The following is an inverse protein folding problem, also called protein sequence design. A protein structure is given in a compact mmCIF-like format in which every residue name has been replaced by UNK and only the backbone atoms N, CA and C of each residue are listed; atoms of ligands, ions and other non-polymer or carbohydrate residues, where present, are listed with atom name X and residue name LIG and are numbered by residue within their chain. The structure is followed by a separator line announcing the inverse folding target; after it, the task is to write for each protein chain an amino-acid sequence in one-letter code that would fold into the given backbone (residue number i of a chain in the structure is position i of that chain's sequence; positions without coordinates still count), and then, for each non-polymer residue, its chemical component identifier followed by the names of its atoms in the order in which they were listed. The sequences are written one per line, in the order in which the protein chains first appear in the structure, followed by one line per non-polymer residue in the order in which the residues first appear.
data_IF_654882938413
#
_entry.id   IF_654882938413
#
_cell.length_a   1.000
_cell.length_b   1.000
_cell.length_c   1.000
_cell.angle_alpha   90.00
_cell.angle_beta   90.00
_cell.angle_gamma   90.00
#
_symmetry.space_group_name_H-M   'P 1'
#
loop_
_entity.id
_entity.type
_entity.pdbx_description
1 polymer ?
#
# COMPACT_ATOMS: atom_id res chain seq x y z
N UNK A 1 -19.30 -0.36 -2.97
CA UNK A 1 -18.15 -0.42 -2.61
C UNK A 1 -17.75 -0.63 -1.35
N UNK A 2 -18.85 0.20 -0.22
CA UNK A 2 -18.75 0.84 0.94
C UNK A 2 -19.72 -0.16 1.94
N UNK A 3 -19.90 -1.53 1.15
CA UNK A 3 -20.77 -3.06 2.41
C UNK A 3 -19.22 -3.24 3.13
N UNK A 4 -20.12 -3.89 4.21
CA UNK A 4 -19.58 -4.52 5.49
C UNK A 4 -19.02 -5.85 4.70
N UNK A 5 -19.64 -6.79 3.65
CA UNK A 5 -18.98 -7.62 3.91
C UNK A 5 -17.24 -7.45 2.35
N UNK A 6 -17.87 -6.21 1.87
CA UNK A 6 -16.62 -5.66 1.01
C UNK A 6 -15.65 -4.97 1.80
N UNK A 7 -15.68 -3.54 2.51
CA UNK A 7 -15.04 -2.67 3.10
C UNK A 7 -14.22 -3.35 3.92
N UNK A 8 -15.34 -3.92 5.01
CA UNK A 8 -14.63 -4.76 6.37
C UNK A 8 -13.78 -6.02 6.01
N UNK A 9 -14.21 -6.66 5.10
CA UNK A 9 -13.95 -8.37 5.17
C UNK A 9 -12.66 -8.44 3.91
N UNK A 10 -13.02 -7.43 2.53
CA UNK A 10 -12.11 -8.12 1.53
C UNK A 10 -11.10 -7.18 1.07
N UNK A 11 -11.05 -5.92 1.82
CA UNK A 11 -10.13 -4.95 2.12
C UNK A 11 -8.78 -5.49 3.29
N UNK A 12 -9.64 -5.75 4.36
CA UNK A 12 -8.87 -5.95 5.67
C UNK A 12 -8.20 -7.32 5.34
N UNK A 13 -8.89 -8.41 5.35
CA UNK A 13 -8.51 -9.96 5.10
C UNK A 13 -8.15 -10.76 4.00
N UNK A 14 -8.19 -9.99 2.89
CA UNK A 14 -7.72 -10.32 1.20
C UNK A 14 -6.38 -9.31 1.57
N UNK A 15 -6.21 -8.56 1.32
CA UNK A 15 -4.88 -7.81 1.82
C UNK A 15 -3.97 -8.49 2.45
N UNK A 16 -4.58 -8.69 4.18
CA UNK A 16 -3.63 -9.35 5.18
C UNK A 16 -3.44 -10.65 4.28
N UNK A 17 -3.53 -11.27 3.41
CA UNK A 17 -3.24 -12.56 2.69
C UNK A 17 -2.10 -12.26 1.81
N UNK A 18 -2.83 -11.25 0.46
CA UNK A 18 -2.34 -11.44 -0.55
C UNK A 18 -1.32 -10.47 -0.71
N UNK A 19 -0.70 -9.64 0.49
CA UNK A 19 0.35 -8.90 0.61
C UNK A 19 1.30 -9.68 0.76
N UNK A 20 1.36 -10.20 1.84
CA UNK A 20 2.96 -10.94 2.13
C UNK A 20 2.95 -12.21 0.94
N UNK A 21 2.01 -12.50 0.64
CA UNK A 21 2.28 -13.90 -0.58
C UNK A 21 2.80 -12.61 -1.61
N UNK A 22 2.77 -12.11 -2.31
CA UNK A 22 3.19 -10.81 -3.20
C UNK A 22 4.43 -10.58 -2.91
N UNK A 23 4.99 -10.02 -1.65
CA UNK A 23 6.14 -9.71 -1.04
C UNK A 23 7.51 -10.77 -1.21
N UNK A 24 6.76 -11.97 -0.71
CA UNK A 24 7.26 -12.94 -0.74
C UNK A 24 7.80 -13.80 -1.99
N UNK A 25 7.01 -13.62 -3.11
CA UNK A 25 7.09 -14.13 -4.18
C UNK A 25 7.96 -13.48 -4.99
N UNK A 26 7.81 -11.95 -4.97
CA UNK A 26 8.23 -10.93 -5.54
C UNK A 26 10.21 -10.86 -5.24
N UNK A 27 10.50 -10.82 -4.15
CA UNK A 27 11.75 -10.90 -3.31
C UNK A 27 12.26 -11.40 -2.70
N UNK A 28 12.08 -12.72 -2.25
CA UNK A 28 12.41 -13.98 -1.75
C UNK A 28 12.91 -13.69 -0.68
N UNK A 29 12.46 -12.57 0.53
CA UNK A 29 13.32 -11.98 1.49
C UNK A 29 12.27 -12.40 2.39
N UNK A 30 13.90 -13.02 3.54
CA UNK A 30 13.24 -12.94 5.50
C UNK A 30 12.66 -11.44 5.67
N UNK A 31 11.45 -11.84 5.74
CA UNK A 31 10.79 -10.73 6.42
C UNK A 31 10.79 -9.68 8.13
N UNK A 32 10.99 -11.26 8.71
CA UNK A 32 11.39 -11.11 10.05
C UNK A 32 12.64 -10.18 10.59
N UNK A 33 12.28 -9.72 11.62
CA UNK A 33 13.35 -8.74 12.32
C UNK A 33 13.34 -7.38 11.26
N UNK A 34 12.95 -7.08 10.16
CA UNK A 34 12.93 -6.18 8.98
C UNK A 34 11.62 -5.07 9.47
N UNK A 35 12.10 -3.54 9.32
CA UNK A 35 10.98 -2.30 9.87
C UNK A 35 10.36 -2.09 7.95
N UNK A 36 8.71 -2.16 8.83
CA UNK A 36 8.08 -1.59 7.59
C UNK A 36 7.65 -0.48 8.29
N UNK A 37 7.63 0.73 6.56
CA UNK A 37 6.35 1.71 6.81
C UNK A 37 5.24 1.48 6.45
N UNK A 38 4.10 1.69 6.83
CA UNK A 38 2.96 1.46 5.89
C UNK A 38 2.17 2.34 5.73
N UNK A 39 1.71 3.23 4.43
CA UNK A 39 1.40 4.16 4.50
C UNK A 39 -0.19 4.28 4.18
N UNK A 40 -1.19 4.67 5.57
CA UNK A 40 -2.67 4.79 5.63
C UNK A 40 -2.80 3.66 6.39
N UNK A 41 -3.74 3.78 7.06
CA UNK A 41 -4.51 2.76 8.17
C UNK A 41 -5.95 2.87 8.01
N UNK A 42 -6.86 2.98 7.17
CA UNK A 42 -7.85 2.37 6.55
C UNK A 42 -7.95 0.72 6.70
N UNK A 43 -9.47 0.13 5.96
CA UNK A 43 -9.44 -1.25 6.11
C UNK A 43 -7.78 -1.54 5.18
N UNK A 44 -8.04 -1.30 4.22
CA UNK A 44 -6.33 -2.13 3.62
C UNK A 44 -5.32 -2.20 4.38
N UNK A 45 -4.68 -0.75 4.58
CA UNK A 45 -3.62 -0.73 5.72
C UNK A 45 -4.07 -1.49 7.02
N UNK A 46 -5.04 -1.72 7.96
CA UNK A 46 -4.90 -2.28 9.06
C UNK A 46 -4.64 -3.95 8.41
N UNK A 47 -5.28 -4.33 7.80
CA UNK A 47 -4.98 -5.78 6.79
C UNK A 47 -3.28 -6.24 6.42
N UNK A 48 -2.79 -4.74 6.06
CA UNK A 48 -1.70 -5.12 5.53
C UNK A 48 -0.31 -4.86 6.95
N UNK A 49 -0.74 -3.63 7.98
CA UNK A 49 -0.03 -3.40 8.75
C UNK A 49 0.01 -5.07 9.74
N UNK A 50 -0.85 -5.71 10.09
CA UNK A 50 -1.63 -7.16 10.83
C UNK A 50 -0.68 -8.16 10.08
N UNK A 51 -0.59 -8.46 8.64
CA UNK A 51 0.09 -9.29 7.98
C UNK A 51 1.63 -8.96 8.65
N UNK A 52 2.19 -7.87 7.71
CA UNK A 52 3.39 -7.68 8.38
C UNK A 52 4.30 -7.79 9.56
N UNK A 53 2.95 -7.45 10.80
CA UNK A 53 3.55 -7.99 12.03
C UNK A 53 3.17 -9.25 13.01
N UNK A 54 2.66 -10.03 11.54
CA UNK A 54 2.25 -11.54 11.91
C UNK A 54 3.65 -12.26 11.44
N UNK A 55 4.30 -11.57 10.30
CA UNK A 55 5.69 -12.12 9.88
C UNK A 55 6.76 -12.00 10.54
N UNK A 56 6.82 -10.88 12.11
CA UNK A 56 8.09 -11.02 12.79
C UNK A 56 8.39 -9.58 12.12
N UNK A 57 7.83 -8.73 11.20
CA UNK A 57 8.43 -7.27 11.18
C UNK A 57 7.98 -6.15 12.24
N UNK A 58 9.02 -5.37 12.57
CA UNK A 58 8.61 -4.42 13.56
C UNK A 58 8.07 -2.72 12.39
N UNK A 59 6.50 -2.86 12.60
CA UNK A 59 5.93 -2.24 11.90
C UNK A 59 5.52 -0.58 11.94
N UNK A 60 5.81 0.47 11.62
CA UNK A 60 5.34 1.88 11.80
C UNK A 60 4.40 2.70 10.58
N UNK A 61 3.33 2.98 11.04
CA UNK A 61 2.24 3.66 10.14
C UNK A 61 2.76 5.52 10.28
N UNK A 62 2.07 5.46 8.68
CA UNK A 62 2.11 6.98 8.89
C UNK A 62 0.54 6.93 8.40
N UNK A 63 -0.37 8.14 9.02
CA UNK A 63 -2.01 8.48 8.67
C UNK A 63 -1.93 9.79 8.94
N UNK A 64 -2.72 10.61 8.37
CA UNK A 64 -2.94 11.64 8.22
C UNK A 64 -4.41 12.06 9.09
N UNK A 65 -5.36 10.88 8.46
CA UNK A 65 -6.93 11.18 9.54
C UNK A 65 -6.55 10.46 10.90
N UNK A 66 -6.65 11.22 11.96
CA UNK A 66 -6.62 11.36 13.20
C UNK A 66 -6.90 10.11 14.06
N UNK A 67 -8.40 9.87 13.39
CA UNK A 67 -9.30 8.76 14.14
C UNK A 67 -8.21 7.19 14.10
N UNK A 68 -7.94 7.45 12.57
CA UNK A 68 -7.13 6.05 12.10
C UNK A 68 -6.09 5.99 13.15
N UNK A 69 -5.25 7.62 13.14
CA UNK A 69 -3.82 7.10 13.87
C UNK A 69 -4.05 6.91 14.73
N UNK A 70 -5.18 7.38 15.70
CA UNK A 70 -5.47 6.79 17.20
C UNK A 70 -5.89 5.18 17.36
N UNK A 71 -6.48 4.69 15.64
CA UNK A 71 -6.39 3.34 16.10
C UNK A 71 -5.39 2.73 16.15
N UNK A 72 -4.74 3.17 15.30
CA UNK A 72 -3.18 2.08 14.94
C UNK A 72 -2.35 2.33 16.41
N UNK A 73 -2.17 3.16 17.12
CA UNK A 73 -1.68 3.49 18.11
C UNK A 73 -2.33 2.39 19.38
N UNK A 74 -3.80 2.16 19.38
CA UNK A 74 -4.16 1.25 20.00
C UNK A 74 -4.67 0.00 19.86
N UNK A 75 -3.98 -0.68 18.47
CA UNK A 75 -3.35 -1.69 18.23
C UNK A 75 -1.88 -1.56 18.25
N UNK A 76 -1.46 -0.96 19.00
CA UNK A 76 -0.24 -1.11 19.72
C UNK A 76 0.71 -0.86 18.26
N UNK A 77 0.86 0.18 17.17
CA UNK A 77 1.47 0.62 16.29
C UNK A 77 2.12 1.78 16.86
N UNK A 78 3.55 2.28 16.31
CA UNK A 78 3.92 3.10 16.47
C UNK A 78 3.91 4.61 15.34
N UNK A 79 2.85 5.43 15.50
CA UNK A 79 2.54 6.24 14.13
C UNK A 79 3.56 7.39 14.31
N UNK A 80 4.16 7.56 13.05
CA UNK A 80 5.24 8.39 12.58
C UNK A 80 5.10 9.08 11.66
N UNK A 81 5.56 10.10 11.36
CA UNK A 81 5.59 11.23 10.11
C UNK A 81 7.19 11.20 9.23
N UNK A 82 6.90 11.06 8.23
CA UNK A 82 7.80 10.71 7.54
C UNK A 82 8.43 12.05 6.79
N UNK A 83 7.71 13.44 7.31
CA UNK A 83 8.60 14.62 7.53
C UNK A 83 8.05 15.37 8.84
N UNK A 84 9.64 15.80 9.04
CA UNK A 84 9.54 16.43 10.50
C UNK A 84 8.84 17.77 10.91
N UNK A 85 7.88 18.22 11.70
CA UNK A 85 6.77 18.98 12.39
C UNK A 85 6.14 18.72 10.91
N UNK A 86 5.38 17.89 10.86
CA UNK A 86 3.93 17.68 10.03
C UNK A 86 3.45 19.00 8.78
N UNK A 87 3.98 19.63 8.76
CA UNK A 87 3.79 21.11 7.80
C UNK A 87 3.85 21.46 6.77
N UNK A 88 5.05 20.35 5.93
CA UNK A 88 5.46 20.78 4.61
C UNK A 88 6.07 19.64 4.22
N UNK A 89 4.64 18.87 3.25
CA UNK A 89 4.93 17.95 2.53
C UNK A 89 5.61 18.55 1.00
N UNK A 90 6.44 17.98 0.84
CA UNK A 90 7.57 18.20 -0.37
C UNK A 90 8.68 19.45 -0.69
N UNK A 91 9.41 19.29 1.06
CA UNK A 91 10.47 19.46 0.70
C UNK A 91 11.55 18.94 1.99
N UNK A 92 12.37 18.89 0.86
CA UNK A 92 13.70 17.71 1.39
C UNK A 92 14.35 18.32 3.06
N UNK A 93 14.14 19.50 3.35
CA UNK A 93 14.33 20.23 5.00
C UNK A 93 13.84 19.77 6.01
N UNK A 94 12.10 19.42 5.46
CA UNK A 94 11.39 18.88 6.38
C UNK A 94 11.61 17.04 6.73
N UNK A 95 12.34 16.53 5.40
CA UNK A 95 12.30 15.07 5.26
C UNK A 95 12.85 14.55 6.96
N UNK A 96 12.38 13.58 7.25
CA UNK A 96 12.60 12.44 8.31
C UNK A 96 13.66 11.58 8.24
N UNK A 97 15.15 12.32 7.75
CA UNK A 97 16.25 10.81 7.14
C UNK A 97 16.61 10.21 8.34
N UNK A 98 16.10 10.00 9.49
CA UNK A 98 16.32 8.69 10.31
C UNK A 98 15.59 8.18 10.33
N UNK A 99 14.27 8.61 10.46
CA UNK A 99 13.16 7.15 10.18
C UNK A 99 13.33 6.57 8.70
N UNK A 100 13.39 6.92 7.72
CA UNK A 100 13.55 6.72 6.29
C UNK A 100 14.96 5.59 6.14
N UNK A 101 15.95 6.32 6.60
CA UNK A 101 17.07 5.19 6.40
C UNK A 101 16.85 3.76 6.92
N UNK A 102 15.97 4.05 7.83
CA UNK A 102 15.84 2.39 8.55
C UNK A 102 15.01 1.96 8.32
N UNK A 103 14.04 2.48 7.37
CA UNK A 103 13.03 1.24 6.70
C UNK A 103 13.37 0.64 5.86
N UNK A 104 13.20 -1.33 5.63
CA UNK A 104 13.35 -1.80 5.07
C UNK A 104 12.52 -1.77 3.67
N UNK A 105 10.58 -1.90 4.12
CA UNK A 105 9.63 -2.24 3.33
C UNK A 105 8.91 -0.69 3.30
N UNK A 106 8.31 -0.31 2.52
CA UNK A 106 7.05 0.48 2.15
C UNK A 106 5.84 -0.21 1.53
N UNK A 107 5.09 0.28 2.13
CA UNK A 107 3.78 0.02 1.16
C UNK A 107 2.98 1.49 1.55
N UNK A 108 2.30 1.34 0.50
CA UNK A 108 1.12 2.29 0.16
C UNK A 108 0.15 1.81 0.51
N UNK A 109 -0.68 2.18 1.09
CA UNK A 109 -2.26 1.46 1.07
C UNK A 109 -3.48 3.15 1.35
N UNK A 110 -3.06 4.09 0.85
CA UNK A 110 -4.11 5.18 1.32
C UNK A 110 -5.55 5.39 0.15
N UNK A 111 -5.44 5.03 -1.14
CA UNK A 111 -5.77 5.46 -2.31
C UNK A 111 -5.79 7.09 -2.69
N UNK A 112 -4.51 7.34 -2.77
CA UNK A 112 -4.47 9.10 -2.68
C UNK A 112 -3.10 9.36 -3.15
N UNK A 113 -3.02 10.36 -3.97
CA UNK A 113 -1.88 10.82 -5.19
C UNK A 113 -0.83 10.91 -4.25
N UNK A 114 0.76 10.13 -4.67
CA UNK A 114 1.76 11.02 -3.86
C UNK A 114 1.97 11.07 -2.98
N UNK A 115 1.34 10.02 -2.23
CA UNK A 115 1.72 9.93 -0.35
C UNK A 115 3.51 9.07 -0.15
N UNK A 116 3.99 8.72 -1.46
CA UNK A 116 5.32 7.67 -1.25
C UNK A 116 6.21 9.12 -2.47
N UNK A 117 6.64 10.41 -2.15
CA UNK A 117 6.58 11.25 -3.04
C UNK A 117 8.65 11.40 -3.07
N UNK A 118 8.90 11.66 -4.28
CA UNK A 118 10.33 11.66 -4.89
C UNK A 118 11.15 12.02 -3.19
N UNK A 119 11.03 12.77 -2.03
CA UNK A 119 11.49 13.22 -1.37
C UNK A 119 11.62 12.03 0.02
N UNK A 120 10.74 11.20 -0.17
CA UNK A 120 10.77 9.59 0.54
C UNK A 120 11.65 9.33 -0.41
N UNK A 121 11.39 8.72 -1.15
CA UNK A 121 12.29 7.88 -2.10
C UNK A 121 13.18 8.05 -2.11
N UNK A 122 13.85 9.59 -2.39
CA UNK A 122 15.68 9.37 -1.99
C UNK A 122 16.23 9.52 -0.83
N UNK A 123 15.05 9.45 0.19
CA UNK A 123 16.05 8.90 1.53
C UNK A 123 15.77 8.30 2.48
N UNK A 124 14.90 6.69 1.25
CA UNK A 124 14.91 5.40 1.58
C UNK A 124 16.36 5.01 1.25
N UNK A 125 16.51 3.63 2.19
CA UNK A 125 17.99 3.07 2.06
C UNK A 125 18.50 2.16 1.16
N UNK A 126 19.24 1.64 0.51
CA UNK A 126 19.25 1.38 -0.41
C UNK A 126 18.61 -0.12 -0.46
N UNK A 127 18.41 -0.83 -1.48
CA UNK A 127 17.96 -2.21 -1.74
C UNK A 127 16.47 -2.16 -0.70
N UNK A 128 15.98 -0.80 -0.23
CA UNK A 128 14.36 -0.85 0.41
C UNK A 128 13.33 -1.47 -0.52
N UNK A 129 12.03 -2.11 0.03
CA UNK A 129 11.05 -2.88 -1.02
C UNK A 129 10.36 -1.71 -1.43
N UNK A 130 9.37 -1.17 -2.19
CA UNK A 130 8.74 -0.23 -1.86
C UNK A 130 7.45 -1.20 -3.06
N UNK A 131 6.40 -0.76 -2.25
CA UNK A 131 5.32 -1.84 -3.25
C UNK A 131 4.07 -0.89 -2.91
N UNK A 132 2.80 -0.89 -3.42
CA UNK A 132 1.79 -0.26 -3.30
C UNK A 132 0.46 -1.45 -3.03
N UNK A 133 -0.76 -0.95 -2.49
CA UNK A 133 -1.79 -2.40 -2.73
C UNK A 133 -2.97 -1.52 -2.29
N UNK A 134 -2.71 -0.31 -2.52
CA UNK A 134 -3.34 1.19 -2.72
C UNK A 134 -4.49 0.82 -4.32
N UNK A 135 -5.49 1.34 -4.19
CA UNK A 135 -6.19 0.90 -5.76
C UNK A 135 -5.59 1.90 -7.07
N UNK A 136 -4.89 2.95 -6.56
CA UNK A 136 -4.25 3.88 -7.48
C UNK A 136 -2.61 3.47 -7.79
N UNK A 137 -2.26 3.59 -8.78
CA UNK A 137 -1.19 3.29 -9.06
C UNK A 137 -0.04 4.62 -8.95
N UNK A 138 -0.73 5.52 -8.58
CA UNK A 138 -0.03 6.81 -8.47
C UNK A 138 0.23 7.24 -6.88
N UNK A 139 -0.08 6.37 -5.98
CA UNK A 139 0.52 6.54 -4.61
C UNK A 139 2.00 6.41 -4.82
N UNK A 140 3.11 6.14 -5.74
CA UNK A 140 4.32 6.24 -5.35
C UNK A 140 4.54 7.42 -6.58
N UNK A 141 5.43 8.25 -6.42
CA UNK A 141 6.07 8.99 -7.66
C UNK A 141 6.55 7.93 -8.52
N UNK A 142 6.29 7.14 -9.18
CA UNK A 142 7.60 6.43 -10.24
C UNK A 142 7.50 7.26 -11.43
N UNK A 143 6.77 8.08 -11.58
CA UNK A 143 7.13 9.15 -12.57
C UNK A 143 8.15 9.72 -12.97
N UNK A 144 8.68 9.94 -11.66
CA UNK A 144 10.13 10.52 -11.27
C UNK A 144 10.88 9.91 -11.11
N UNK A 145 10.27 8.59 -10.64
CA UNK A 145 11.37 7.83 -10.91
C UNK A 145 11.78 6.73 -12.13
N UNK A 146 11.10 6.99 -13.40
CA UNK A 146 11.44 6.79 -14.65
C UNK A 146 12.06 7.84 -15.33
N UNK A 147 11.75 9.14 -14.98
CA UNK A 147 12.37 10.21 -15.74
C UNK A 147 13.71 10.15 -15.24
N UNK A 148 13.98 10.23 -13.82
CA UNK A 148 15.71 10.19 -13.51
C UNK A 148 16.32 9.59 -13.20
N UNK A 149 15.66 7.92 -12.77
CA UNK A 149 16.52 7.04 -12.48
C UNK A 149 16.55 5.71 -13.25
N UNK A 150 17.20 4.70 -13.58
CA UNK A 150 17.45 3.67 -14.27
C UNK A 150 17.16 1.99 -13.99
N UNK A 151 15.88 1.84 -14.66
CA UNK A 151 15.32 0.93 -14.31
C UNK A 151 15.96 -0.63 -15.10
N UNK A 152 16.13 -1.63 -14.05
CA UNK A 152 16.18 -2.79 -14.37
C UNK A 152 15.01 -4.21 -14.12
N UNK A 153 14.52 -4.75 -14.71
CA UNK A 153 13.70 -5.80 -14.37
C UNK A 153 14.70 -7.22 -14.09
N UNK A 154 14.20 -7.52 -13.05
CA UNK A 154 15.00 -8.52 -12.26
C UNK A 154 14.20 -9.72 -12.08
N UNK A 155 13.19 -10.05 -12.21
CA UNK A 155 12.25 -10.35 -12.08
C UNK A 155 11.19 -9.67 -12.89
N UNK A 156 9.68 -10.75 -13.69
CA UNK A 156 8.27 -10.48 -13.79
C UNK A 156 7.81 -9.57 -12.39
N UNK A 157 7.93 -8.29 -13.11
CA UNK A 157 7.34 -7.17 -12.38
C UNK A 157 8.16 -6.90 -10.71
N UNK A 158 9.14 -6.83 -10.82
CA UNK A 158 10.03 -7.17 -10.01
C UNK A 158 11.13 -5.85 -10.74
N UNK A 159 11.36 -4.56 -10.13
CA UNK A 159 12.62 -3.90 -10.40
C UNK A 159 13.52 -3.45 -9.74
N UNK A 160 14.41 -3.39 -10.01
CA UNK A 160 15.77 -2.50 -9.07
C UNK A 160 15.92 -1.27 -9.92
N UNK A 161 15.78 -0.14 -9.14
CA UNK A 161 15.37 1.18 -9.40
C UNK A 161 16.61 1.68 -8.39
N UNK A 162 17.39 2.12 -9.87
CA UNK A 162 18.84 2.76 -9.43
C UNK A 162 18.87 4.38 -9.46
N UNK A 163 18.93 4.74 -8.18
CA UNK A 163 19.38 6.63 -8.16
C UNK A 163 20.26 6.77 -8.89
N UNK A 164 20.24 7.50 -10.06
CA UNK A 164 20.70 7.66 -11.19
C UNK A 164 21.17 6.73 -11.96
N UNK A 165 22.84 6.43 -11.86
CA UNK A 165 23.17 5.46 -12.54
C UNK A 165 23.32 3.75 -11.97
N UNK A 166 23.16 3.08 -12.21
CA UNK A 166 23.93 1.54 -11.68
C UNK A 166 25.04 1.26 -11.73
N UNK A 167 26.24 2.09 -11.81
CA UNK A 167 27.40 2.08 -11.20
C UNK A 167 27.48 2.57 -9.99
N UNK A 168 26.35 3.66 -9.14
CA UNK A 168 26.12 3.50 -7.85
C UNK A 168 25.77 2.48 -7.00
N UNK A 169 25.56 1.34 -7.16
CA UNK A 169 24.56 0.07 -6.59
C UNK A 169 23.84 0.71 -4.82
N UNK A 170 23.30 1.97 -5.64
CA UNK A 170 22.05 2.39 -5.15
C UNK A 170 20.96 2.16 -5.97
N UNK A 171 20.21 1.28 -5.23
CA UNK A 171 18.86 1.06 -5.60
C UNK A 171 17.50 1.54 -4.67
N UNK A 172 16.28 1.09 -5.62
CA UNK A 172 15.36 0.63 -4.29
C UNK A 172 14.99 -0.98 -5.10
N UNK A 173 13.85 -1.24 -4.44
CA UNK A 173 13.25 -2.59 -4.90
C UNK A 173 11.65 -2.09 -4.99
N UNK A 174 11.23 -1.54 -6.55
CA UNK A 174 9.92 -1.54 -7.07
C UNK A 174 9.25 -2.58 -7.50
N UNK A 175 7.90 -3.52 -6.79
CA UNK A 175 7.62 -4.14 -6.66
C UNK A 175 6.06 -3.62 -7.78
N UNK A 176 5.50 -4.24 -8.95
CA UNK A 176 4.46 -4.32 -9.76
C UNK A 176 4.69 -2.99 -10.35
N UNK A 177 5.39 -2.06 -10.52
CA UNK A 177 5.91 -1.29 -11.04
C UNK A 177 4.87 -0.10 -10.47
N UNK A 178 4.69 -0.02 -8.82
CA UNK A 178 4.00 0.41 -8.27
C UNK A 178 2.32 0.86 -8.34
N UNK A 179 2.09 -0.76 -9.15
CA UNK A 179 0.71 -0.70 -9.36
C UNK A 179 0.37 -2.17 -7.80
N UNK A 180 -1.04 -2.36 -8.11
CA UNK A 180 -1.58 -3.36 -6.89
C UNK A 180 -0.38 -4.53 -6.80
N UNK A 181 0.30 -4.35 -5.66
CA UNK A 181 1.32 -5.42 -6.03
C UNK A 181 0.80 -7.24 -5.57
N UNK A 182 -0.16 -7.29 -4.69
CA UNK A 182 -1.19 -8.22 -4.90
C UNK A 182 -1.78 -9.14 -6.20
N UNK A 183 -2.05 -8.52 -6.92
CA UNK A 183 -1.86 -8.79 -8.36
C UNK A 183 -0.67 -8.97 -9.77
N UNK A 184 -0.25 -7.88 -9.39
CA UNK A 184 1.04 -7.69 -10.09
C UNK A 184 2.55 -9.20 -9.65
N UNK A 185 2.34 -9.31 -8.64
CA UNK A 185 3.31 -10.34 -8.18
C UNK A 185 2.78 -11.72 -7.37
N UNK A 186 1.31 -11.55 -7.42
CA UNK A 186 1.08 -12.70 -6.79
C UNK A 186 -0.40 -12.98 -7.53
N UNK A 187 -1.43 -13.54 -6.69
CA UNK A 187 -2.86 -14.23 -7.00
C UNK A 187 -3.64 -13.21 -6.70
N UNK A 188 -4.04 -12.62 -6.00
CA UNK A 188 -4.69 -11.41 -5.11
C UNK A 188 -5.28 -11.90 -4.26
N UNK A 189 -6.67 -11.27 -4.03
CA UNK A 189 -7.39 -11.69 -2.51
C UNK A 189 -7.71 -13.45 -3.34
N UNK A 190 -8.25 -14.20 -2.17
CA UNK A 190 -8.47 -15.47 -1.90
C UNK A 190 -10.01 -15.86 -2.53
N UNK A 191 -10.18 -16.80 -3.21
CA UNK A 191 -11.48 -17.03 -3.86
C UNK A 191 -12.86 -16.80 -2.27
N UNK A 192 -12.13 -17.53 -1.67
CA UNK A 192 -13.43 -17.66 -0.02
C UNK A 192 -13.64 -16.04 0.39
N UNK A 193 -13.03 -15.22 0.35
CA UNK A 193 -12.89 -13.76 0.60
C UNK A 193 -13.90 -13.14 -0.52
N UNK A 194 -13.58 -13.08 -1.62
CA UNK A 194 -14.00 -12.44 -2.61
C UNK A 194 -15.36 -13.02 -2.97
N UNK A 195 -15.85 -14.21 -2.40
CA UNK A 195 -17.29 -15.29 -2.51
C UNK A 195 -17.93 -13.86 -1.89
N UNK A 196 -17.59 -12.93 -1.17
CA UNK A 196 -18.57 -12.82 0.10
C UNK A 196 -18.92 -11.61 -0.89
N UNK A 197 -18.06 -11.00 -1.90
CA UNK A 197 -17.90 -9.41 -2.44
C UNK A 197 -19.06 -9.84 -3.39
N UNK A 198 -18.61 -10.96 -4.43
CA UNK A 198 -19.81 -11.62 -5.49
C UNK A 198 -20.76 -11.70 -4.98
N UNK A 199 -21.32 -12.05 -4.33
CA UNK A 199 -22.34 -12.41 -3.88
C UNK A 199 -22.89 -11.38 -3.30
N UNK A 200 -22.48 -10.43 -2.71
CA UNK A 200 -23.50 -9.31 -2.39
C UNK A 200 -23.38 -8.09 -3.58
N UNK A 201 -22.54 -8.14 -4.72
CA UNK A 201 -22.82 -7.31 -5.93
C UNK A 201 -23.71 -7.99 -6.62
N UNK A 202 -23.71 -9.35 -6.78
CA UNK A 202 -25.11 -10.05 -7.75
C UNK A 202 -26.43 -9.92 -7.03
N UNK A 203 -26.56 -9.90 -5.88
CA UNK A 203 -27.40 -9.82 -4.70
C UNK A 203 -28.42 -8.07 -5.16
N UNK A 204 -27.41 -7.14 -4.99
CA UNK A 204 -27.56 -6.09 -5.18
C UNK A 204 -28.48 -5.61 -6.67
N UNK A 205 -27.95 -6.46 -7.84
CA UNK A 205 -28.24 -6.27 -9.13
C UNK A 205 -29.55 -7.22 -9.29
N UNK A 206 -29.55 -7.80 -8.57
CA UNK A 206 -31.08 -8.97 -8.68
C UNK A 206 -32.03 -8.07 -8.29
N UNK A 207 -31.88 -7.07 -6.39
CA UNK A 207 -32.37 -6.36 -6.13
C UNK A 207 -32.96 -4.82 -6.73
N UNK A 208 -32.35 -4.88 -7.34
CA UNK A 208 -32.59 -3.13 -8.14
C UNK A 208 -33.14 -3.66 -9.69
N UNK A 209 -33.14 -5.09 -9.93
CA UNK A 209 -33.94 -5.44 -10.83
C UNK A 209 -35.09 -5.49 -10.97
N UNK A 210 -35.44 -6.17 -9.90
CA UNK A 210 -36.55 -6.57 -9.24
C UNK A 210 -37.70 -5.02 -8.58
N UNK A 211 -36.99 -4.54 -8.11
CA UNK A 211 -37.48 -2.90 -7.88
C UNK A 211 -38.14 -2.22 -9.34
N UNK A 212 -37.38 -2.47 -10.35
CA UNK A 212 -37.71 -1.50 -11.40
C UNK A 212 -36.93 -0.21 -11.25
N UNK A 213 -36.17 0.21 -11.79
CA UNK A 213 -35.21 1.19 -12.05
C UNK A 213 -36.30 3.04 -11.90
N UNK A 214 -37.58 2.94 -12.35
CA UNK A 214 -38.62 3.71 -12.47
C UNK A 214 -39.02 4.44 -10.89
N UNK A 215 -39.12 2.83 -9.89
CA UNK A 215 -38.95 3.74 -8.53
C UNK A 215 -37.92 4.46 -7.83
N UNK A 216 -36.86 4.33 -8.36
CA UNK A 216 -35.92 4.55 -7.84
C UNK A 216 -36.05 6.45 -8.35
N UNK A 217 -36.65 6.51 -9.59
CA UNK A 217 -36.31 8.40 -10.19
C UNK A 217 -37.43 9.22 -9.05
N UNK A 218 -38.53 8.24 -8.83
CA UNK A 218 -39.94 9.37 -7.99
C UNK A 218 -39.59 9.85 -6.58
N UNK A 219 -38.75 9.15 -5.82
CA UNK A 219 -38.05 10.19 -4.36
C UNK A 219 -37.05 10.89 -4.61
N UNK A 220 -36.47 11.03 -6.03
CA UNK A 220 -35.63 12.72 -5.95
C UNK A 220 -36.54 13.66 -6.51
N UNK A 221 -37.36 14.38 -6.63
CA UNK A 221 -38.19 15.18 -7.27
C UNK A 221 -38.69 15.63 -5.94
#
# INVERSE_FOLDING_TARGET
NDSVTKSKNDNKYGCRHSLNDAIKRGTDMLLSGRKALVFGYGDVGKGSAMSLRQEGMVVKITEIDPICAMQACMDGYEVVSPYVNGENFNNDESINKALLSDIDLVVTATGNFNVCDRHILNNLKSGAIVSNIGHFDNEIDTKYMRDEWTWEEIKPQVHKVYRGSKDNKDYLLLLAEGRLVNLGNATGHPSRIMDGSFANQVLAQIFLYKQGFASINDETT
#
